data_IF_022049004635
#
_entry.id   IF_022049004635
#
_cell.length_a   1.000
_cell.length_b   1.000
_cell.length_c   1.000
_cell.angle_alpha   90.00
_cell.angle_beta   90.00
_cell.angle_gamma   90.00
#
_symmetry.space_group_name_H-M   'P 1'
#
loop_
_entity.id
_entity.type
_entity.pdbx_description
1 polymer ?
#
# COMPACT_ATOMS: atom_id res chain seq x y z
N UNK A 1 -20.98 21.19 -13.54
CA UNK A 1 -19.69 20.57 -13.86
C UNK A 1 -19.28 19.78 -13.04
N UNK A 2 -20.46 18.93 -12.46
CA UNK A 2 -19.78 17.39 -12.30
C UNK A 2 -20.15 15.94 -13.18
N UNK A 3 -21.19 15.81 -14.04
CA UNK A 3 -21.24 15.25 -14.99
C UNK A 3 -19.98 14.59 -16.02
N UNK A 4 -19.74 15.28 -16.82
CA UNK A 4 -18.69 15.45 -17.69
C UNK A 4 -17.38 14.89 -16.95
N UNK A 5 -16.87 15.41 -15.75
CA UNK A 5 -15.83 15.08 -14.94
C UNK A 5 -15.74 13.40 -14.22
N UNK A 6 -17.27 13.14 -14.02
CA UNK A 6 -17.40 11.63 -13.34
C UNK A 6 -16.61 10.98 -14.55
N UNK A 7 -17.94 11.39 -16.16
CA UNK A 7 -17.51 10.18 -16.91
C UNK A 7 -15.85 10.04 -17.21
N UNK A 8 -15.02 11.59 -17.51
CA UNK A 8 -14.01 10.80 -17.39
C UNK A 8 -12.95 10.66 -16.72
N UNK A 9 -12.96 10.76 -15.42
CA UNK A 9 -12.74 10.06 -14.72
C UNK A 9 -12.55 8.32 -14.62
N UNK A 10 -13.89 8.10 -14.86
CA UNK A 10 -14.53 6.51 -14.77
C UNK A 10 -13.77 5.75 -16.28
N UNK A 11 -13.81 6.55 -17.37
CA UNK A 11 -13.30 6.08 -18.35
C UNK A 11 -11.63 5.93 -17.87
N UNK A 12 -10.96 7.35 -17.56
CA UNK A 12 -9.35 6.93 -16.73
C UNK A 12 -9.55 5.84 -15.86
N UNK A 13 -10.22 5.44 -14.86
CA UNK A 13 -10.48 4.42 -13.61
C UNK A 13 -9.91 3.27 -14.81
N UNK A 14 -11.24 3.01 -15.42
CA UNK A 14 -10.99 1.96 -16.18
C UNK A 14 -10.29 1.75 -17.41
N UNK A 15 -9.39 2.61 -17.65
CA UNK A 15 -8.29 2.51 -18.44
C UNK A 15 -6.87 1.91 -17.74
N UNK A 16 -6.68 2.88 -16.09
CA UNK A 16 -5.81 2.13 -15.19
C UNK A 16 -5.69 0.73 -14.30
N UNK A 17 -7.07 0.05 -14.75
CA UNK A 17 -6.95 -0.84 -14.15
C UNK A 17 -6.64 -2.50 -14.99
N UNK A 18 -6.28 -1.76 -16.34
CA UNK A 18 -6.31 -2.90 -17.33
C UNK A 18 -4.58 -3.23 -16.87
N UNK A 19 -4.96 -4.55 -16.88
CA UNK A 19 -3.84 -5.26 -16.42
C UNK A 19 -2.96 -6.00 -17.81
N UNK A 20 -1.00 -5.46 -17.56
CA UNK A 20 -0.50 -5.01 -18.41
C UNK A 20 0.73 -6.64 -18.68
N UNK A 21 1.07 -7.48 -19.82
CA UNK A 21 1.64 -8.18 -20.18
C UNK A 21 1.53 -9.38 -19.01
N UNK A 22 2.95 -10.37 -19.16
CA UNK A 22 2.47 -11.76 -18.70
C UNK A 22 3.23 -11.57 -17.34
N UNK A 23 2.30 -11.60 -16.37
CA UNK A 23 2.95 -11.33 -14.78
C UNK A 23 3.39 -13.09 -14.54
N UNK A 24 4.99 -12.73 -14.28
CA UNK A 24 5.54 -13.70 -13.82
C UNK A 24 5.31 -13.89 -12.23
N UNK A 25 4.92 -14.72 -11.58
CA UNK A 25 4.04 -15.26 -10.21
C UNK A 25 5.69 -15.71 -9.47
N UNK A 26 6.35 -15.34 -8.45
CA UNK A 26 7.65 -16.03 -8.20
C UNK A 26 7.59 -16.60 -6.82
N UNK A 27 6.27 -15.95 -6.06
CA UNK A 27 5.97 -16.74 -4.60
C UNK A 27 4.70 -16.70 -4.72
N UNK A 28 3.61 -17.40 -5.04
CA UNK A 28 2.39 -17.38 -4.57
C UNK A 28 1.83 -18.01 -3.88
N UNK A 29 1.40 -17.16 -3.03
CA UNK A 29 1.12 -18.08 -0.99
C UNK A 29 -0.66 -18.33 -1.45
N UNK A 30 -1.13 -19.69 -1.26
CA UNK A 30 -2.61 -19.60 -1.36
C UNK A 30 -3.30 -19.28 -0.51
N UNK A 31 -4.61 -18.54 -0.33
CA UNK A 31 -5.16 -17.62 0.51
C UNK A 31 -5.16 -18.23 2.05
N UNK A 32 -5.37 -19.77 1.97
CA UNK A 32 -5.53 -20.66 2.87
C UNK A 32 -3.91 -20.53 3.89
N UNK A 33 -3.06 -20.23 3.23
CA UNK A 33 -1.97 -20.34 3.53
C UNK A 33 -1.74 -18.91 4.53
N UNK A 34 -2.01 -18.22 3.67
CA UNK A 34 -1.71 -16.50 4.15
C UNK A 34 -2.90 -16.05 5.28
N UNK A 35 -4.50 -17.08 5.41
CA UNK A 35 -5.49 -17.11 6.50
C UNK A 35 -4.61 -17.73 7.69
N UNK A 36 -3.76 -18.31 7.61
CA UNK A 36 -3.39 -19.47 8.99
C UNK A 36 -1.86 -18.07 9.64
N UNK A 37 -1.87 -17.62 8.70
CA UNK A 37 -0.37 -16.63 9.15
C UNK A 37 -1.13 -15.03 9.32
N UNK A 38 -2.06 -14.82 8.43
CA UNK A 38 -3.06 -13.28 9.07
C UNK A 38 -3.40 -13.30 10.29
N UNK A 39 -2.83 -12.13 11.11
CA UNK A 39 -3.79 -11.27 12.17
C UNK A 39 -4.40 -10.41 11.95
N UNK A 40 -5.05 -9.86 12.84
CA UNK A 40 -6.30 -8.47 12.63
C UNK A 40 -5.13 -7.50 12.87
N UNK A 41 -5.23 -6.53 11.82
CA UNK A 41 -4.52 -5.52 11.89
C UNK A 41 -3.28 -5.59 11.46
N UNK A 42 -2.70 -6.86 10.71
CA UNK A 42 -2.24 -6.88 9.29
C UNK A 42 -2.36 -6.19 8.25
N UNK A 43 -0.84 -5.35 7.60
CA UNK A 43 -1.28 -5.17 6.39
C UNK A 43 -0.79 -5.73 5.06
N UNK A 44 -1.53 -6.16 4.45
CA UNK A 44 -1.03 -7.59 2.68
C UNK A 44 -0.60 -6.07 1.99
N UNK A 45 0.61 -6.54 2.03
CA UNK A 45 0.80 -6.03 0.50
C UNK A 45 1.11 -6.53 -0.34
N UNK A 46 0.16 -6.53 -1.61
CA UNK A 46 0.06 -6.59 -3.07
C UNK A 46 1.26 -6.07 -4.02
N UNK A 47 1.52 -6.76 -4.78
CA UNK A 47 2.20 -6.65 -5.95
C UNK A 47 1.36 -7.07 -7.21
N UNK A 48 0.51 -6.11 -7.70
CA UNK A 48 -0.26 -5.77 -8.68
C UNK A 48 0.46 -5.37 -10.28
N UNK A 49 -0.42 -6.18 -11.26
CA UNK A 49 -0.08 -6.20 -12.49
C UNK A 49 -0.67 -5.11 -13.52
N UNK A 50 -1.83 -4.34 -12.96
CA UNK A 50 -2.50 -3.12 -13.55
C UNK A 50 -1.40 -2.23 -14.05
N UNK A 51 -2.05 -1.43 -14.97
CA UNK A 51 -1.35 -0.39 -15.58
C UNK A 51 -1.08 0.46 -14.23
N UNK A 52 -1.78 0.74 -13.25
CA UNK A 52 -1.31 1.89 -12.64
C UNK A 52 -0.55 1.26 -11.41
N UNK A 53 -0.82 0.01 -11.09
CA UNK A 53 0.66 -0.81 -10.32
C UNK A 53 1.62 -0.42 -10.99
N UNK A 54 2.23 -0.86 -12.22
CA UNK A 54 3.14 -0.11 -13.10
C UNK A 54 3.87 1.20 -12.67
N UNK A 55 2.70 2.16 -12.69
CA UNK A 55 3.33 3.59 -12.01
C UNK A 55 3.78 3.66 -10.96
N UNK A 56 2.91 3.26 -9.99
CA UNK A 56 3.21 3.05 -8.59
C UNK A 56 4.70 2.43 -7.94
N UNK A 57 4.97 1.31 -8.60
CA UNK A 57 6.11 0.24 -8.55
C UNK A 57 7.73 1.51 -8.98
N UNK A 58 6.94 1.99 -10.47
CA UNK A 58 8.36 2.89 -11.27
C UNK A 58 8.20 3.58 -9.87
N UNK A 59 7.61 4.63 -9.17
CA UNK A 59 7.52 6.06 -8.89
C UNK A 59 7.75 5.47 -7.58
N UNK A 60 7.62 4.70 -6.95
CA UNK A 60 8.31 4.06 -5.54
C UNK A 60 9.31 3.66 -5.38
N UNK A 61 9.83 2.64 -6.06
CA UNK A 61 11.08 2.09 -6.33
C UNK A 61 11.10 1.10 -5.36
N UNK A 62 9.82 -0.05 -5.80
CA UNK A 62 9.24 -0.92 -4.84
C UNK A 62 8.26 -2.11 -5.74
N UNK A 63 8.46 -3.39 -5.91
CA UNK A 63 8.01 -4.26 -6.15
C UNK A 63 6.10 -4.30 -5.71
N UNK A 64 5.75 -3.28 -4.41
CA UNK A 64 4.31 -3.38 -3.89
C UNK A 64 3.95 -2.17 -4.32
N UNK A 65 2.91 -2.64 -5.07
CA UNK A 65 2.11 -1.29 -5.83
C UNK A 65 0.91 -0.62 -4.84
N UNK A 66 0.70 -1.77 -4.02
CA UNK A 66 -1.19 -2.50 -3.26
C UNK A 66 -0.91 -2.41 -1.98
N UNK A 67 -2.05 -2.09 -0.81
CA UNK A 67 -2.21 -2.47 -0.12
C UNK A 67 -3.57 -2.49 0.69
N UNK A 68 -3.60 -3.57 1.67
CA UNK A 68 -5.24 -4.12 2.08
C UNK A 68 -5.07 -4.48 3.37
N UNK A 69 -6.08 -3.96 4.51
CA UNK A 69 -5.79 -4.11 6.23
C UNK A 69 -6.44 -5.33 6.27
N UNK A 70 -5.80 -6.52 7.42
CA UNK A 70 -6.45 -7.47 7.32
C UNK A 70 -7.59 -7.18 8.27
N UNK A 71 -8.90 -7.73 8.27
CA UNK A 71 -9.75 -7.24 9.71
C UNK A 71 -10.05 -8.18 9.87
N UNK A 72 -9.65 -9.59 9.99
CA UNK A 72 -9.87 -10.97 9.87
C UNK A 72 -11.82 -11.06 9.63
N UNK A 73 -12.82 -11.19 11.12
CA UNK A 73 -13.83 -11.79 11.33
C UNK A 73 -14.76 -10.11 11.69
N UNK A 74 -14.07 -9.09 11.94
CA UNK A 74 -14.39 -8.18 12.31
C UNK A 74 -15.92 -7.69 11.82
N UNK A 75 -16.39 -7.77 10.38
CA UNK A 75 -17.74 -7.92 10.02
C UNK A 75 -18.26 -9.14 10.06
N UNK A 76 -17.76 -10.01 10.40
CA UNK A 76 -18.82 -11.10 10.53
C UNK A 76 -18.26 -12.49 9.56
N UNK A 77 -18.34 -13.64 9.91
CA UNK A 77 -18.20 -14.89 9.54
C UNK A 77 -18.01 -15.42 8.19
N UNK A 78 -18.65 -15.12 7.28
CA UNK A 78 -18.68 -15.07 6.11
C UNK A 78 -19.03 -14.02 5.09
N UNK A 79 -18.18 -12.39 5.78
CA UNK A 79 -17.89 -11.34 5.19
C UNK A 79 -16.58 -11.20 4.86
N UNK A 80 -16.42 -10.74 3.83
CA UNK A 80 -14.60 -9.93 3.56
C UNK A 80 -13.58 -9.72 4.47
N UNK A 81 -12.85 -10.76 4.46
CA UNK A 81 -11.62 -10.08 5.64
C UNK A 81 -10.17 -9.31 5.33
N UNK A 82 -10.48 -8.29 3.90
CA UNK A 82 -9.63 -7.23 4.35
C UNK A 82 -10.24 -5.84 3.91
N UNK A 83 -9.98 -4.88 4.19
CA UNK A 83 -10.18 -3.83 3.79
C UNK A 83 -9.23 -2.96 3.01
N UNK A 84 -9.26 -2.40 1.71
CA UNK A 84 -8.74 -1.71 0.68
C UNK A 84 -9.73 -0.15 0.22
N UNK A 85 -8.71 0.66 -0.51
CA UNK A 85 -9.22 1.35 -0.97
C UNK A 85 -8.63 1.60 -2.60
N UNK A 86 -9.72 1.61 -3.55
CA UNK A 86 -9.64 1.32 -4.72
C UNK A 86 -9.64 2.65 -5.47
N UNK A 87 -9.88 2.43 -6.76
CA UNK A 87 -9.60 3.77 -7.42
C UNK A 87 -11.28 3.89 -7.80
N UNK A 88 -12.32 2.93 -8.15
CA UNK A 88 -13.54 2.59 -8.48
C UNK A 88 -14.52 2.74 -7.85
N UNK A 89 -13.95 1.80 -6.69
CA UNK A 89 -15.02 2.24 -5.60
C UNK A 89 -14.57 2.15 -4.19
N UNK A 90 -13.81 3.29 -4.12
CA UNK A 90 -13.33 3.70 -3.04
C UNK A 90 -12.99 3.06 -1.59
N UNK A 91 -13.27 2.66 -0.67
CA UNK A 91 -12.96 1.79 0.21
C UNK A 91 -14.43 0.88 0.17
N UNK A 92 -13.34 -0.38 0.37
CA UNK A 92 -14.65 -1.57 0.30
C UNK A 92 -13.78 -2.52 0.76
N UNK A 93 -14.54 -3.40 1.37
CA UNK A 93 -14.55 -4.75 1.87
C UNK A 93 -13.80 -5.91 0.84
N UNK A 94 -13.04 -6.98 0.71
CA UNK A 94 -12.63 -7.63 -0.18
C UNK A 94 -12.34 -8.90 0.39
N UNK A 95 -12.20 -10.10 -0.59
CA UNK A 95 -12.09 -11.30 0.47
C UNK A 95 -11.08 -11.52 -0.20
N UNK A 96 -9.71 -12.34 0.90
CA UNK A 96 -8.33 -12.92 0.52
C UNK A 96 -8.15 -13.21 -0.60
N UNK A 97 -8.79 -13.71 -1.19
CA UNK A 97 -9.02 -14.89 -2.63
C UNK A 97 -8.52 -13.57 -3.80
N UNK A 98 -8.88 -12.70 -3.55
CA UNK A 98 -8.94 -11.42 -4.52
C UNK A 98 -7.70 -11.51 -4.82
N UNK A 99 -6.94 -11.62 -4.07
CA UNK A 99 -5.30 -11.92 -4.57
C UNK A 99 -4.17 -13.17 -4.55
N UNK A 100 -5.17 -14.60 -4.54
CA UNK A 100 -4.93 -15.87 -4.84
C UNK A 100 -3.40 -15.60 -6.01
N UNK A 101 -3.80 -14.98 -7.16
CA UNK A 101 -2.31 -15.01 -8.34
C UNK A 101 -1.89 -13.43 -8.10
N UNK A 102 -0.95 -13.51 -7.10
CA UNK A 102 -0.71 -12.03 -6.66
C UNK A 102 0.79 -12.49 -5.79
N UNK A 103 1.65 -12.21 -6.28
CA UNK A 103 2.68 -12.18 -5.00
C UNK A 103 2.22 -11.10 -3.65
N UNK A 104 2.09 -11.34 -2.30
CA UNK A 104 2.05 -10.71 -1.20
C UNK A 104 2.77 -10.85 -0.27
N UNK A 105 3.42 -10.01 0.49
CA UNK A 105 3.44 -9.85 1.93
C UNK A 105 3.17 -9.71 2.89
N UNK A 106 3.35 -9.73 4.21
CA UNK A 106 2.74 -9.71 5.73
C UNK A 106 3.57 -8.94 5.99
N UNK A 107 2.97 -7.70 6.26
CA UNK A 107 3.59 -6.30 7.43
C UNK A 107 3.24 -6.39 8.77
N UNK A 108 3.34 -6.97 9.57
CA UNK A 108 2.70 -7.23 10.82
C UNK A 108 3.59 -5.89 11.89
N UNK A 109 2.62 -5.13 12.80
CA UNK A 109 2.54 -3.54 13.69
C UNK A 109 3.19 -4.76 15.12
N UNK A 110 4.22 -4.00 15.57
CA UNK A 110 4.76 -4.68 16.46
C UNK A 110 4.94 -4.16 17.39
N UNK A 111 3.98 -4.72 18.36
CA UNK A 111 3.70 -4.21 19.80
C UNK A 111 2.57 -3.00 20.04
N UNK A 112 1.84 -3.41 18.77
CA UNK A 112 0.30 -3.00 18.83
C UNK A 112 -0.45 -3.71 20.14
N UNK A 113 -1.02 -2.81 20.64
CA UNK A 113 -1.75 -3.44 21.88
C UNK A 113 -3.15 -3.93 21.20
N UNK A 114 -3.97 -4.59 21.90
CA UNK A 114 -4.99 -5.26 21.61
C UNK A 114 -6.58 -4.29 21.46
N UNK A 115 -6.30 -3.25 22.63
CA UNK A 115 -6.91 -1.97 22.10
C UNK A 115 -7.08 -1.41 21.16
N UNK A 116 -6.04 -0.96 20.46
CA UNK A 116 -5.78 0.00 19.55
C UNK A 116 -5.64 -0.60 18.44
N UNK A 117 -5.87 -2.20 18.06
CA UNK A 117 -6.26 -2.98 17.18
C UNK A 117 -7.52 -3.11 17.06
N UNK A 118 -8.37 -3.25 18.24
CA UNK A 118 -9.69 -3.11 17.95
C UNK A 118 -10.15 -1.87 17.70
N UNK A 119 -10.01 -0.52 17.70
CA UNK A 119 -9.95 0.63 17.86
C UNK A 119 -9.45 1.01 15.47
N UNK A 120 -8.11 0.62 15.46
CA UNK A 120 -7.75 0.67 14.22
C UNK A 120 -8.54 -0.35 13.24
N UNK A 121 -9.26 -1.57 13.25
CA UNK A 121 -10.28 -2.23 12.70
C UNK A 121 -11.73 -1.28 12.51
N UNK A 122 -11.90 -0.97 14.10
CA UNK A 122 -12.94 -0.25 13.77
C UNK A 122 -12.88 1.24 12.87
N UNK A 123 -12.15 1.78 13.16
CA UNK A 123 -11.60 2.83 12.08
C UNK A 123 -11.91 2.32 10.63
N UNK A 124 -11.32 1.09 10.07
CA UNK A 124 -11.42 0.97 8.68
C UNK A 124 -12.52 0.64 8.19
N UNK A 125 -12.94 -0.24 9.20
CA UNK A 125 -14.47 -0.64 9.04
C UNK A 125 -15.45 0.58 8.83
N UNK A 126 -15.30 1.29 9.67
CA UNK A 126 -16.81 3.19 9.72
C UNK A 126 -16.18 3.43 8.52
N UNK A 127 -15.01 3.30 7.37
CA UNK A 127 -14.65 4.33 6.28
C UNK A 127 -15.49 3.24 5.01
N UNK A 128 -16.09 2.24 5.40
CA UNK A 128 -16.52 1.53 3.94
C UNK A 128 -17.16 2.52 3.54
N UNK A 129 -17.40 2.67 2.12
CA UNK A 129 -18.09 3.54 1.48
C UNK A 129 -17.92 5.28 0.95
N UNK A 130 -16.70 4.95 1.58
CA UNK A 130 -15.66 6.54 1.43
C UNK A 130 -15.11 6.07 -0.08
N UNK A 131 -15.43 7.49 -0.69
CA UNK A 131 -14.99 7.62 -1.52
C UNK A 131 -13.71 8.71 -2.25
N UNK A 132 -12.90 8.52 -2.60
CA UNK A 132 -11.76 9.31 -3.09
C UNK A 132 -11.47 9.78 -3.94
N UNK A 133 -11.29 11.65 -3.69
CA UNK A 133 -11.36 12.80 -4.65
C UNK A 133 -10.16 12.49 -5.82
N UNK A 134 -11.33 11.84 -7.15
CA UNK A 134 -10.24 11.88 -8.38
C UNK A 134 -9.21 11.96 -8.60
N UNK A 135 -8.99 13.60 -8.40
CA UNK A 135 -8.06 14.88 -8.81
C UNK A 135 -6.83 14.07 -8.47
N UNK A 136 -6.52 13.19 -7.22
CA UNK A 136 -5.07 12.66 -7.13
C UNK A 136 -4.22 11.76 -8.00
N UNK A 137 -6.17 11.13 -9.18
CA UNK A 137 -5.48 9.72 -9.78
C UNK A 137 -5.51 10.64 -11.22
N UNK A 138 -5.83 11.90 -11.56
CA UNK A 138 -5.43 12.16 -12.92
C UNK A 138 -3.98 12.85 -12.83
N UNK A 139 -3.60 13.38 -11.44
CA UNK A 139 -1.80 13.15 -11.38
C UNK A 139 -0.69 11.80 -11.37
N UNK A 140 -1.76 11.23 -10.65
CA UNK A 140 -0.94 9.65 -11.37
C UNK A 140 -0.84 9.59 -12.54
N UNK A 141 -2.09 9.09 -13.62
CA UNK A 141 -2.40 9.00 -14.69
C UNK A 141 -1.20 9.53 -15.72
N UNK A 142 -1.28 11.06 -15.41
CA UNK A 142 -0.33 12.02 -16.28
C UNK A 142 1.29 11.54 -16.07
N UNK A 143 1.32 10.54 -15.33
CA UNK A 143 2.85 9.72 -15.31
C UNK A 143 2.77 8.55 -16.36
N UNK A 144 1.63 8.29 -16.32
CA UNK A 144 1.24 6.76 -17.67
C UNK A 144 1.25 7.54 -19.04
N UNK A 145 0.70 8.76 -18.73
CA UNK A 145 0.51 8.97 -20.37
C UNK A 145 2.08 9.12 -20.88
N UNK A 146 2.47 8.75 -22.64
CA UNK A 146 3.61 8.56 -22.71
C UNK A 146 3.80 10.42 -22.83
N UNK A 147 4.94 10.54 -22.26
CA UNK A 147 5.91 12.09 -22.21
C UNK A 147 6.31 12.54 -23.14
N UNK A 148 5.42 13.46 -23.87
CA UNK A 148 5.95 14.24 -25.66
C UNK A 148 6.89 14.77 -25.07
N UNK A 149 7.73 14.75 -26.20
CA UNK A 149 9.35 15.11 -26.54
C UNK A 149 9.66 15.76 -25.91
N UNK A 150 9.72 16.36 -24.95
CA UNK A 150 9.80 17.98 -24.08
C UNK A 150 11.38 17.22 -23.82
N UNK A 151 12.17 18.90 -23.91
CA UNK A 151 13.59 18.81 -23.63
C UNK A 151 13.26 18.47 -21.87
N UNK A 152 14.33 18.10 -21.59
CA UNK A 152 14.52 17.43 -19.68
C UNK A 152 14.63 18.52 -18.56
N UNK A 153 14.57 19.82 -19.13
CA UNK A 153 14.81 20.99 -18.41
C UNK A 153 13.14 21.76 -18.27
N UNK A 154 12.25 20.91 -19.09
CA UNK A 154 10.95 21.52 -19.02
C UNK A 154 10.04 20.37 -17.75
N UNK A 155 11.04 18.59 -18.15
CA UNK A 155 10.14 18.00 -17.80
C UNK A 155 10.00 18.40 -15.47
N UNK A 156 10.97 18.79 -15.74
CA UNK A 156 10.70 19.24 -13.95
C UNK A 156 9.87 20.09 -13.64
N UNK A 157 9.68 21.13 -14.63
CA UNK A 157 8.81 22.32 -14.42
C UNK A 157 6.83 21.51 -14.64
N UNK A 158 7.31 20.76 -15.32
CA UNK A 158 5.90 19.88 -15.66
C UNK A 158 5.10 19.09 -14.55
N UNK A 159 6.43 18.79 -13.87
CA UNK A 159 6.41 17.63 -12.78
C UNK A 159 5.77 18.60 -11.23
N UNK A 160 6.27 19.73 -11.54
CA UNK A 160 6.14 20.71 -10.41
C UNK A 160 4.93 21.60 -10.12
N UNK A 161 4.24 21.27 -11.87
CA UNK A 161 2.60 22.08 -12.45
C UNK A 161 1.52 21.48 -12.21
N UNK A 162 1.60 20.22 -10.40
CA UNK A 162 0.82 19.73 -9.84
C UNK A 162 0.51 19.97 -8.64
N UNK A 163 -0.94 20.29 -8.24
CA UNK A 163 -0.89 20.39 -6.80
C UNK A 163 -0.47 19.20 -5.37
N UNK A 164 -0.02 18.40 -6.13
CA UNK A 164 0.30 17.11 -5.33
C UNK A 164 1.63 15.84 -5.82
N UNK A 165 2.03 15.94 -4.39
CA UNK A 165 3.34 14.47 -4.59
C UNK A 165 2.34 13.34 -5.55
N UNK A 166 3.48 13.27 -6.16
CA UNK A 166 2.77 12.16 -7.62
C UNK A 166 2.92 10.78 -6.44
N UNK A 167 3.58 10.76 -5.34
CA UNK A 167 3.53 9.29 -4.71
C UNK A 167 1.99 8.85 -3.39
N UNK A 168 0.81 9.83 -4.13
CA UNK A 168 0.40 9.25 -3.17
C UNK A 168 -1.02 8.40 -3.35
N UNK A 169 -0.33 7.22 -2.95
CA UNK A 169 -1.43 6.04 -3.53
C UNK A 169 -2.33 6.05 -2.46
N UNK A 170 -3.60 6.15 -3.01
CA UNK A 170 -4.97 6.06 -2.38
C UNK A 170 -5.04 4.42 -1.30
N UNK A 171 -5.20 3.47 -1.87
CA UNK A 171 -4.72 2.25 -0.80
C UNK A 171 -3.95 2.37 0.56
N UNK A 172 -2.96 2.69 0.65
CA UNK A 172 -1.48 3.41 1.90
C UNK A 172 -2.44 4.35 2.82
N UNK A 173 -3.32 5.24 1.93
CA UNK A 173 -3.56 6.65 2.71
C UNK A 173 -4.49 6.11 4.02
N UNK A 174 -5.53 5.61 3.89
CA UNK A 174 -6.61 5.12 4.60
C UNK A 174 -6.12 4.23 5.63
N UNK A 175 -5.15 3.27 5.21
CA UNK A 175 -4.22 2.79 6.29
C UNK A 175 -3.25 3.28 7.23
N UNK A 176 -2.47 4.05 6.30
CA UNK A 176 -1.46 4.89 7.75
C UNK A 176 -2.92 6.20 8.27
N UNK A 177 -3.69 6.57 7.95
CA UNK A 177 -4.52 7.10 8.91
C UNK A 177 -5.32 6.18 9.69
N UNK A 178 -5.77 4.99 9.42
CA UNK A 178 -5.88 3.89 11.02
C UNK A 178 -5.22 3.91 11.79
N UNK A 179 -3.38 3.97 11.42
CA UNK A 179 -2.71 3.59 11.96
C UNK A 179 -2.52 4.89 13.38
N UNK A 180 -2.42 6.03 12.18
CA UNK A 180 -2.30 7.53 13.33
C UNK A 180 -3.34 7.56 13.67
N UNK A 181 -4.80 7.19 13.91
CA UNK A 181 -5.97 7.29 14.55
C UNK A 181 -5.70 6.89 16.09
N UNK A 182 -4.89 6.06 16.25
CA UNK A 182 -4.24 5.17 17.15
C UNK A 182 -3.07 5.66 17.82
N UNK A 183 -2.00 6.57 16.80
CA UNK A 183 -0.93 6.88 17.42
C UNK A 183 0.41 5.97 17.28
N UNK A 184 0.19 5.04 16.30
CA UNK A 184 1.27 4.21 16.08
C UNK A 184 2.02 4.92 14.82
N UNK A 185 3.06 4.54 15.26
CA UNK A 185 4.10 5.27 14.07
C UNK A 185 4.48 4.06 12.76
N UNK A 186 3.86 4.65 11.79
CA UNK A 186 4.00 3.98 10.44
C UNK A 186 5.50 3.83 9.30
N UNK A 187 6.50 5.44 9.41
CA UNK A 187 7.69 5.46 9.02
C UNK A 187 7.67 7.17 9.76
N UNK A 188 8.06 7.38 10.90
CA UNK A 188 7.98 8.76 11.12
C UNK A 188 9.30 9.70 10.80
N UNK A 189 9.40 10.68 10.12
CA UNK A 189 10.28 11.12 10.02
C UNK A 189 11.18 11.96 11.15
N UNK A 190 12.66 11.87 11.25
CA UNK A 190 13.39 12.65 12.13
C UNK A 190 13.15 14.12 11.76
N UNK A 191 12.84 15.18 12.64
CA UNK A 191 12.76 16.54 12.51
C UNK A 191 13.85 17.04 12.48
N UNK A 192 13.75 17.57 10.98
CA UNK A 192 15.12 18.33 10.99
C UNK A 192 14.70 19.87 11.95
N UNK A 193 15.04 19.68 12.67
CA UNK A 193 15.18 20.98 13.70
C UNK A 193 16.46 21.29 14.29
N UNK A 194 16.50 22.82 14.64
CA UNK A 194 17.74 23.01 15.41
C UNK A 194 18.29 22.16 16.09
N UNK A 195 19.58 21.93 15.73
CA UNK A 195 20.73 21.98 16.55
C UNK A 195 20.55 21.62 18.56
N UNK A 196 20.12 23.07 18.73
CA UNK A 196 19.76 23.33 19.92
C UNK A 196 18.24 22.43 20.77
N UNK A 197 17.66 21.73 19.48
CA UNK A 197 16.55 20.87 20.85
C UNK A 197 17.07 19.74 20.76
N UNK A 198 18.20 19.75 20.21
CA UNK A 198 18.44 18.10 20.34
C UNK A 198 18.81 17.92 21.58
N UNK A 199 19.81 18.83 22.21
CA UNK A 199 20.83 19.44 23.53
C UNK A 199 20.02 18.97 24.88
N UNK A 200 18.32 19.45 24.29
CA UNK A 200 17.57 20.07 25.81
C UNK A 200 17.28 18.87 26.28
N UNK A 201 16.59 17.62 25.17
CA UNK A 201 15.96 16.64 25.36
C UNK A 201 16.61 15.64 25.74
N UNK A 202 17.94 15.23 25.02
CA UNK A 202 18.20 13.98 24.44
C UNK A 202 17.42 12.45 23.87
N UNK A 203 16.64 13.30 23.16
CA UNK A 203 15.65 12.34 22.21
C UNK A 203 15.39 12.86 21.18
N UNK A 204 15.79 12.29 19.80
CA UNK A 204 15.36 12.81 18.80
C UNK A 204 13.91 12.97 18.74
N UNK A 205 13.78 13.86 18.22
CA UNK A 205 12.58 14.35 17.92
C UNK A 205 11.42 14.01 16.78
N UNK A 206 10.98 13.18 16.68
CA UNK A 206 10.07 12.42 15.37
C UNK A 206 8.76 13.32 15.35
N UNK A 207 8.66 13.47 13.20
CA UNK A 207 7.47 14.46 13.35
C UNK A 207 6.43 13.18 12.72
N UNK A 208 5.29 13.36 12.86
CA UNK A 208 4.08 12.58 12.11
C UNK A 208 4.79 13.08 10.57
N UNK A 209 4.32 12.06 9.72
CA UNK A 209 4.57 12.07 8.27
C UNK A 209 2.62 12.24 7.99
N UNK A 210 2.51 13.09 7.58
CA UNK A 210 0.53 13.25 6.85
C UNK A 210 0.44 11.81 6.53
N UNK A 211 -0.59 11.49 6.65
CA UNK A 211 -1.15 9.65 6.10
C UNK A 211 -1.27 10.02 4.62
N UNK A 212 -0.86 11.06 3.98
CA UNK A 212 -1.57 10.53 2.34
C UNK A 212 -0.24 11.01 1.84
N UNK A 213 0.99 10.72 2.43
CA UNK A 213 1.92 10.83 1.71
C UNK A 213 2.60 9.30 1.86
N UNK A 214 1.74 8.30 2.47
CA UNK A 214 2.60 7.11 2.72
C UNK A 214 2.09 6.12 1.18
N UNK A 215 2.88 5.22 1.19
CA UNK A 215 2.81 4.66 -0.04
C UNK A 215 2.69 2.72 0.53
N UNK A 216 2.75 1.97 -0.13
CA UNK A 216 3.08 0.72 0.32
C UNK A 216 3.95 -0.05 0.31
N UNK A 217 5.22 0.59 -0.11
CA UNK A 217 6.32 0.35 0.89
C UNK A 217 6.68 0.70 1.86
N UNK A 218 6.16 2.16 2.78
CA UNK A 218 6.41 2.67 4.01
C UNK A 218 6.26 1.48 4.77
N UNK A 219 5.23 0.31 4.50
CA UNK A 219 5.09 -0.45 5.63
C UNK A 219 6.13 -1.44 5.30
N UNK A 220 6.61 -1.83 4.25
CA UNK A 220 7.85 -2.80 4.01
C UNK A 220 9.04 -2.14 4.58
N UNK A 221 9.11 -0.66 4.84
CA UNK A 221 10.95 -0.41 4.78
C UNK A 221 10.45 0.04 6.34
N UNK A 222 9.37 0.06 7.52
CA UNK A 222 8.91 0.48 8.24
C UNK A 222 10.03 -0.60 9.31
N UNK A 223 10.45 -0.12 10.59
CA UNK A 223 10.84 -0.58 11.58
C UNK A 223 10.06 -1.22 12.66
N UNK A 224 9.03 -0.83 12.48
CA UNK A 224 7.92 -1.26 13.11
C UNK A 224 6.64 -2.08 12.89
N UNK A 225 6.95 -2.14 11.92
CA UNK A 225 6.43 -3.55 11.14
C UNK A 225 7.27 -4.90 10.98
N UNK A 226 7.29 -6.08 11.60
CA UNK A 226 7.72 -7.34 11.15
C UNK A 226 7.56 -7.62 9.70
N UNK A 227 8.29 -8.34 9.17
CA UNK A 227 8.09 -9.08 7.59
C UNK A 227 7.63 -10.44 7.99
N UNK A 228 6.60 -11.34 7.64
CA UNK A 228 5.52 -12.42 8.22
C UNK A 228 5.85 -13.06 6.78
N UNK A 229 6.74 -14.34 6.76
CA UNK A 229 7.09 -14.92 5.44
C UNK A 229 6.40 -16.55 5.53
N UNK A 230 5.12 -16.67 5.15
CA UNK A 230 4.70 -18.24 5.63
C UNK A 230 4.84 -19.39 4.89
N UNK A 231 6.16 -18.88 3.98
CA UNK A 231 6.99 -20.33 3.47
C UNK A 231 8.24 -20.43 4.03
N UNK A 232 8.68 -20.19 4.96
CA UNK A 232 10.56 -20.25 5.64
C UNK A 232 10.23 -21.49 5.57
N UNK A 233 11.16 -22.32 5.53
CA UNK A 233 11.39 -23.64 5.56
C UNK A 233 12.18 -23.68 6.95
N UNK A 234 11.86 -23.91 8.04
CA UNK A 234 12.48 -24.34 9.32
C UNK A 234 13.31 -25.34 9.06
N UNK A 235 14.50 -25.61 9.29
CA UNK A 235 15.68 -26.73 9.13
C UNK A 235 16.06 -26.79 7.15
N UNK A 236 15.61 -26.30 6.50
CA UNK A 236 16.22 -26.05 5.07
C UNK A 236 17.71 -26.31 5.32
N UNK A 237 18.07 -27.97 4.58
CA UNK A 237 19.41 -28.00 4.63
C UNK A 237 19.53 -27.65 2.77
N UNK A 238 20.17 -26.88 2.35
CA UNK A 238 20.53 -25.92 1.20
C UNK A 238 21.54 -27.08 0.47
N UNK A 239 22.25 -28.35 1.04
CA UNK A 239 23.02 -29.34 0.77
C UNK A 239 22.25 -30.58 -0.13
N UNK A 240 21.24 -30.76 0.56
CA UNK A 240 20.06 -31.51 0.54
C UNK A 240 19.12 -31.79 -0.88
N UNK A 241 19.11 -30.32 -1.15
CA UNK A 241 18.67 -29.99 -2.43
C UNK A 241 19.13 -30.25 -3.96
N UNK A 242 18.35 -30.49 -4.77
CA UNK A 242 18.91 -31.39 -5.91
C UNK A 242 18.39 -30.21 -7.10
N UNK A 243 19.58 -29.48 -7.35
CA UNK A 243 19.30 -28.50 -8.46
C UNK A 243 19.22 -29.06 -9.65
N UNK A 244 18.09 -29.15 -10.08
CA UNK A 244 17.51 -29.34 -11.64
C UNK A 244 18.64 -28.43 -12.67
N UNK A 245 19.34 -29.35 -13.62
CA UNK A 245 20.37 -29.08 -14.65
C UNK A 245 19.55 -28.16 -16.22
N UNK A 246 18.24 -28.20 -15.94
CA UNK A 246 17.65 -27.94 -16.68
C UNK A 246 17.21 -26.40 -17.02
N UNK A 247 18.28 -25.59 -18.06
CA UNK A 247 18.19 -24.07 -18.29
C UNK A 247 17.54 -24.42 -19.60
#
# INVERSE_FOLDING_TARGET
MGWVSNRVGGWLAGYLTKQVGVYVEFSVQSPDILRQHLQPGDVLLVEGNERISVAIKYLTQSTWSHAALFVGRAMGVDQPDLIEADLENGVVAVPLEKYRNQNTRICRPVGLSPEDRAHLIDFAVAHIGDTYDLKNVFDLARYLLPTPPVPQRWRRRLLSVGSGDPTRAICSTLIAEAFQSVGYPVLPRVAQGDAGLKEEMGRTAWTVRHHSLFTPRDFDLSPYFATIKPTIEEGFDYKAFNWSSSI
#
